data_IF_535241436131
#
_entry.id   IF_535241436131
#
_cell.length_a   1.000
_cell.length_b   1.000
_cell.length_c   1.000
_cell.angle_alpha   90.00
_cell.angle_beta   90.00
_cell.angle_gamma   90.00
#
_symmetry.space_group_name_H-M   'P 1'
#
loop_
_entity.id
_entity.type
_entity.pdbx_description
1 polymer ?
#
# COMPACT_ATOMS: atom_id res chain seq x y z
N UNK A 1 7.30 0.33 -6.47
CA UNK A 1 6.50 1.80 -6.83
C UNK A 1 7.10 1.73 -8.67
N UNK A 2 8.36 1.34 -8.85
CA UNK A 2 9.20 1.28 -10.15
C UNK A 2 8.01 1.40 -11.05
N UNK A 3 7.58 0.16 -11.37
CA UNK A 3 6.38 -0.24 -12.34
C UNK A 3 5.38 0.94 -12.29
N UNK A 4 5.16 1.05 -11.63
CA UNK A 4 4.03 2.11 -11.36
C UNK A 4 3.96 3.26 -11.66
N UNK A 5 5.15 3.97 -11.50
CA UNK A 5 5.89 5.79 -11.81
C UNK A 5 6.06 5.42 -13.20
N UNK A 6 6.48 4.17 -13.61
CA UNK A 6 6.93 4.03 -15.22
C UNK A 6 5.97 4.31 -16.07
N UNK A 7 4.54 3.69 -15.41
CA UNK A 7 3.48 3.78 -16.11
C UNK A 7 3.01 5.44 -16.03
N UNK A 8 2.81 6.33 -15.04
CA UNK A 8 2.82 7.67 -14.84
C UNK A 8 1.99 7.66 -13.40
N UNK A 9 1.70 6.90 -13.03
CA UNK A 9 1.20 6.49 -11.62
C UNK A 9 1.19 7.29 -10.69
N UNK A 10 0.95 8.56 -10.77
CA UNK A 10 1.23 9.52 -9.29
C UNK A 10 1.24 9.17 -8.12
N UNK A 11 0.11 8.25 -7.82
CA UNK A 11 -0.59 8.00 -6.25
C UNK A 11 -1.40 6.59 -7.39
N UNK A 12 -1.28 5.81 -5.84
CA UNK A 12 -1.20 4.63 -5.49
C UNK A 12 -2.33 4.11 -4.67
N UNK A 13 -3.04 3.72 -4.20
CA UNK A 13 -3.98 3.00 -3.27
C UNK A 13 -4.23 1.45 -3.26
N UNK A 14 -4.02 0.45 -1.73
CA UNK A 14 -4.03 -0.49 -1.84
C UNK A 14 -4.81 -0.80 -0.65
N UNK A 15 -6.19 -1.63 -0.84
CA UNK A 15 -6.59 -2.19 0.44
C UNK A 15 -6.02 -3.69 0.92
N UNK A 16 -6.03 -3.73 2.06
CA UNK A 16 -5.70 -5.38 2.63
C UNK A 16 -6.31 -5.38 3.46
N UNK A 17 -6.65 -7.05 4.18
CA UNK A 17 -7.60 -7.46 5.71
C UNK A 17 -6.20 -7.11 6.41
N UNK A 18 -6.63 -6.37 8.04
CA UNK A 18 -5.75 -6.22 9.03
C UNK A 18 -5.06 -7.76 9.22
N UNK A 19 -5.44 -8.46 9.25
CA UNK A 19 -4.96 -9.59 9.16
C UNK A 19 -4.06 -10.14 8.35
N UNK A 20 -3.77 -9.84 7.01
CA UNK A 20 -3.14 -10.35 5.70
C UNK A 20 -1.34 -9.92 6.53
N UNK A 21 -0.23 -10.19 7.43
CA UNK A 21 0.55 -9.29 7.88
C UNK A 21 1.63 -9.33 6.61
N UNK A 22 1.58 -10.66 5.81
CA UNK A 22 2.60 -10.94 4.91
C UNK A 22 2.33 -9.25 3.66
N UNK A 23 1.26 -9.01 3.51
CA UNK A 23 0.88 -8.31 2.61
C UNK A 23 1.26 -6.78 3.43
N UNK A 24 0.96 -5.97 4.22
CA UNK A 24 1.20 -5.41 4.97
C UNK A 24 2.55 -5.33 5.35
N UNK A 25 3.78 -6.12 5.73
CA UNK A 25 4.50 -5.44 5.77
C UNK A 25 5.27 -5.60 4.23
N UNK A 26 4.82 -6.22 3.11
CA UNK A 26 5.30 -6.17 1.69
C UNK A 26 5.23 -4.16 1.21
N UNK A 27 4.00 -4.04 1.92
CA UNK A 27 3.47 -2.06 1.70
C UNK A 27 4.04 -1.84 2.44
N UNK A 28 4.64 -2.09 4.00
CA UNK A 28 5.79 -1.03 4.39
C UNK A 28 7.03 -1.04 3.90
N UNK A 29 7.57 -2.09 3.37
CA UNK A 29 8.61 -2.57 3.30
C UNK A 29 8.69 -1.23 1.47
N UNK A 30 7.46 -1.00 0.72
CA UNK A 30 8.00 -0.61 -0.66
C UNK A 30 7.51 0.91 -0.29
N UNK A 31 7.66 1.28 1.09
CA UNK A 31 7.30 2.71 1.04
C UNK A 31 5.63 3.13 1.47
N UNK A 32 4.69 2.26 1.49
CA UNK A 32 3.27 2.70 1.34
C UNK A 32 3.02 2.96 2.87
N UNK A 33 2.46 4.25 2.94
CA UNK A 33 2.19 4.96 3.97
C UNK A 33 0.99 4.53 4.43
N UNK A 34 0.47 4.17 5.90
CA UNK A 34 -0.45 3.82 6.46
C UNK A 34 -1.69 4.54 6.19
N UNK A 35 -3.00 4.58 5.50
CA UNK A 35 -3.96 5.31 5.21
C UNK A 35 -4.90 5.33 6.14
N UNK A 36 -5.61 4.71 7.02
CA UNK A 36 -6.41 3.83 7.94
C UNK A 36 -6.58 2.34 8.45
N UNK A 37 -6.89 2.65 9.47
CA UNK A 37 -7.00 0.89 10.15
C UNK A 37 -8.61 0.77 10.26
N UNK A 38 -9.56 -0.57 9.85
CA UNK A 38 -10.34 -1.06 10.76
C UNK A 38 -10.41 -2.36 9.96
N UNK A 39 -11.16 -3.02 9.94
CA UNK A 39 -11.24 -4.47 9.84
C UNK A 39 -10.19 -4.89 7.81
N UNK A 40 -10.14 -3.90 7.39
CA UNK A 40 -9.14 -3.63 6.25
C UNK A 40 -7.95 -2.45 6.59
N UNK A 41 -6.71 -2.51 6.21
CA UNK A 41 -5.88 -1.51 6.20
C UNK A 41 -5.93 -0.75 4.52
N UNK A 42 -5.45 0.57 4.67
CA UNK A 42 -5.27 1.36 3.50
C UNK A 42 -4.28 1.75 2.90
N UNK A 43 -2.98 1.89 1.79
CA UNK A 43 -2.08 1.88 1.64
C UNK A 43 -1.81 3.02 0.76
N UNK A 44 -0.88 3.95 1.01
CA UNK A 44 -1.16 5.12 0.22
C UNK A 44 0.66 4.91 -0.26
N UNK A 45 1.17 5.06 -1.89
CA UNK A 45 2.29 5.14 -2.58
C UNK A 45 2.34 6.65 -3.19
N UNK A 46 3.23 7.01 -2.67
CA UNK A 46 3.66 8.50 -3.82
C UNK A 46 5.61 8.46 -4.20
#
# INVERSE_FOLDING_TARGET
>A
MTTGTRAGATKMFLTTGAENIAARSLYEAMGGGLASQGPTVNYWFC
#
